data_IF_192625016545
#
_entry.id   IF_192625016545
#
_cell.length_a   1.000
_cell.length_b   1.000
_cell.length_c   1.000
_cell.angle_alpha   90.00
_cell.angle_beta   90.00
_cell.angle_gamma   90.00
#
_symmetry.space_group_name_H-M   'P 1'
#
loop_
_entity.id
_entity.type
_entity.pdbx_description
1 polymer ?
#
# COMPACT_ATOMS: atom_id res chain seq x y z
N UNK A 1 -20.97 -20.94 -1.56
CA UNK A 1 -20.61 -20.09 -0.55
C UNK A 1 -18.96 -19.54 -0.55
N UNK A 2 -18.61 -20.13 -1.52
CA UNK A 2 -16.61 -20.07 -1.77
C UNK A 2 -16.52 -18.35 -1.87
N UNK A 3 -17.09 -17.84 -2.65
CA UNK A 3 -16.44 -16.64 -3.04
C UNK A 3 -17.10 -15.15 -2.15
N UNK A 4 -17.72 -15.44 -1.03
CA UNK A 4 -17.87 -14.00 -0.14
C UNK A 4 -16.47 -14.46 0.89
N UNK A 5 -16.29 -15.37 0.99
CA UNK A 5 -15.21 -15.31 2.33
C UNK A 5 -14.17 -15.23 1.54
N UNK A 6 -13.73 -15.19 0.54
CA UNK A 6 -12.47 -15.03 -0.29
C UNK A 6 -12.45 -13.30 -0.54
N UNK A 7 -13.61 -12.78 -0.72
CA UNK A 7 -13.81 -11.19 -1.30
C UNK A 7 -13.55 -10.89 0.07
N UNK A 8 -13.98 -11.00 1.32
CA UNK A 8 -13.56 -10.66 2.70
C UNK A 8 -12.88 -10.69 3.07
N UNK A 9 -11.59 -11.65 2.77
CA UNK A 9 -10.14 -11.74 2.64
C UNK A 9 -9.32 -11.08 2.14
N UNK A 10 -9.71 -10.68 0.97
CA UNK A 10 -9.47 -9.62 -0.12
C UNK A 10 -9.27 -8.31 0.73
N UNK A 11 -10.51 -7.83 0.95
CA UNK A 11 -10.95 -6.84 1.62
C UNK A 11 -10.13 -6.35 3.16
N UNK A 12 -9.89 -7.60 3.82
CA UNK A 12 -9.40 -7.48 5.00
C UNK A 12 -7.57 -7.15 4.71
N UNK A 13 -7.55 -7.71 3.69
CA UNK A 13 -5.63 -7.86 2.92
C UNK A 13 -5.58 -6.33 2.97
N UNK A 14 -6.24 -6.04 2.29
CA UNK A 14 -6.39 -4.10 1.48
C UNK A 14 -6.55 -3.64 2.68
N UNK A 15 -7.29 -3.84 3.71
CA UNK A 15 -7.01 -2.70 4.46
C UNK A 15 -5.69 -2.67 5.86
N UNK A 16 -5.24 -4.09 5.81
CA UNK A 16 -3.87 -4.27 6.55
C UNK A 16 -2.53 -3.59 5.94
N UNK A 17 -2.67 -3.53 4.31
CA UNK A 17 -1.78 -3.11 3.25
C UNK A 17 -2.18 -1.52 3.50
N UNK A 18 -3.14 -0.73 3.80
CA UNK A 18 -3.44 0.70 3.63
C UNK A 18 -2.63 0.80 5.13
N UNK A 19 -3.19 0.09 6.47
CA UNK A 19 -2.46 0.71 7.77
C UNK A 19 -0.75 0.46 7.80
N UNK A 20 -0.25 -0.52 6.97
CA UNK A 20 1.16 -0.40 6.70
C UNK A 20 2.12 0.44 5.91
N UNK A 21 0.92 1.01 4.71
CA UNK A 21 1.41 1.98 3.87
C UNK A 21 1.58 3.61 4.73
N UNK A 22 0.03 3.22 5.08
CA UNK A 22 -0.11 4.82 6.32
C UNK A 22 1.15 4.90 7.17
N UNK A 23 1.19 3.56 7.85
CA UNK A 23 2.40 3.58 9.69
C UNK A 23 3.33 4.54 8.71
N UNK A 24 4.40 3.43 8.00
CA UNK A 24 5.60 3.48 7.31
C UNK A 24 5.75 4.94 6.85
N UNK A 25 4.88 5.21 5.43
CA UNK A 25 4.74 6.95 5.69
C UNK A 25 4.59 8.12 6.75
N UNK A 26 4.49 7.81 7.42
CA UNK A 26 4.29 8.47 8.60
C UNK A 26 5.75 8.49 9.19
N UNK A 27 6.66 7.38 9.20
CA UNK A 27 7.61 7.72 9.84
C UNK A 27 9.25 8.18 8.94
N UNK A 28 9.34 9.35 10.00
CA UNK A 28 10.46 10.29 9.41
C UNK A 28 11.87 9.55 9.40
N UNK A 29 11.65 8.36 8.85
CA UNK A 29 13.24 7.89 8.68
C UNK A 29 14.50 8.48 8.37
N UNK A 30 14.50 9.86 7.84
CA UNK A 30 15.24 10.35 7.33
C UNK A 30 15.65 11.57 8.29
N UNK A 31 15.35 11.75 9.86
CA UNK A 31 15.27 12.59 10.78
C UNK A 31 17.02 12.48 11.03
N UNK A 32 17.15 11.53 11.82
CA UNK A 32 19.00 11.33 11.86
C UNK A 32 19.49 11.35 11.06
N UNK A 33 19.63 11.21 9.39
CA UNK A 33 20.23 11.64 8.65
C UNK A 33 20.37 12.80 8.48
N UNK A 34 19.29 13.99 8.77
CA UNK A 34 19.44 14.83 8.62
C UNK A 34 19.68 15.92 9.70
N UNK A 35 19.64 15.04 11.18
CA UNK A 35 20.78 15.71 12.04
C UNK A 35 21.85 15.62 12.05
N UNK A 36 22.68 14.23 11.61
CA UNK A 36 24.20 14.31 10.79
C UNK A 36 24.65 15.10 10.20
N UNK A 37 23.86 15.42 8.76
CA UNK A 37 24.08 16.73 8.24
C UNK A 37 24.39 18.25 8.25
N UNK A 38 23.34 18.18 9.95
CA UNK A 38 23.53 19.38 10.45
C UNK A 38 24.49 19.52 11.53
N UNK A 39 25.01 18.44 12.10
CA UNK A 39 26.24 18.47 12.96
C UNK A 39 27.06 18.39 12.02
N UNK A 40 27.63 18.48 11.26
CA UNK A 40 28.94 18.33 10.56
C UNK A 40 29.43 19.27 9.45
N UNK A 41 29.03 20.57 9.33
CA UNK A 41 28.79 21.50 7.65
C UNK A 41 29.80 21.04 7.19
N UNK A 42 29.27 20.95 5.72
CA UNK A 42 30.62 21.13 4.67
C UNK A 42 31.64 19.78 4.83
N UNK A 43 31.41 18.83 5.87
CA UNK A 43 32.05 17.95 5.46
C UNK A 43 31.41 16.67 4.34
N UNK A 44 32.49 15.44 4.25
CA UNK A 44 32.27 14.54 3.49
C UNK A 44 31.04 13.91 3.55
N UNK A 45 31.12 13.54 5.00
CA UNK A 45 29.66 13.31 5.91
C UNK A 45 28.38 13.63 5.93
N UNK A 46 28.65 15.45 6.00
CA UNK A 46 27.28 15.79 5.72
C UNK A 46 26.58 16.07 4.25
N UNK A 47 27.22 15.25 3.00
CA UNK A 47 27.21 15.20 1.83
C UNK A 47 26.45 13.55 1.56
N UNK A 48 27.51 12.82 2.42
CA UNK A 48 26.86 11.71 2.45
C UNK A 48 25.41 11.79 3.18
N UNK A 49 25.18 11.96 4.17
CA UNK A 49 23.95 11.70 5.17
C UNK A 49 22.89 12.62 4.25
N UNK A 50 23.17 13.51 4.29
CA UNK A 50 22.28 14.47 3.03
C UNK A 50 21.37 13.66 1.77
N UNK A 51 22.52 12.85 1.05
CA UNK A 51 22.12 12.14 0.42
C UNK A 51 21.65 10.71 0.42
N UNK A 52 21.56 10.32 1.87
CA UNK A 52 20.83 9.01 2.08
C UNK A 52 19.85 9.80 3.09
N UNK A 53 19.43 11.05 3.60
CA UNK A 53 18.32 11.05 3.81
C UNK A 53 17.22 11.32 2.77
N UNK A 54 17.68 11.98 1.67
CA UNK A 54 16.88 12.29 0.68
C UNK A 54 16.18 10.67 0.08
N UNK A 55 17.31 9.97 0.04
CA UNK A 55 17.28 8.38 -0.66
C UNK A 55 15.82 7.80 0.32
N UNK A 56 16.23 8.13 1.77
CA UNK A 56 15.54 7.30 2.30
C UNK A 56 13.79 8.22 2.26
N UNK A 57 13.69 9.53 2.71
CA UNK A 57 12.62 10.12 2.24
C UNK A 57 11.90 9.15 0.75
N UNK A 58 12.58 9.41 0.10
CA UNK A 58 12.25 8.66 -1.75
C UNK A 58 11.85 7.54 -1.45
N UNK A 59 12.37 6.47 -0.88
CA UNK A 59 12.03 4.84 -0.84
C UNK A 59 10.91 4.92 -0.02
N UNK A 60 10.59 5.68 0.81
CA UNK A 60 9.60 4.81 2.40
C UNK A 60 8.45 5.37 1.43
N UNK A 61 8.09 6.82 0.50
CA UNK A 61 7.71 7.61 -0.21
C UNK A 61 6.70 6.75 -1.37
N UNK A 62 7.76 6.16 -2.11
CA UNK A 62 7.19 4.93 -2.76
C UNK A 62 6.78 4.05 -2.68
N UNK A 63 7.15 2.78 -1.65
CA UNK A 63 6.46 1.64 -0.42
C UNK A 63 5.62 2.42 -0.47
N UNK A 64 5.26 3.33 0.26
CA UNK A 64 3.84 3.52 0.71
C UNK A 64 2.89 3.80 -0.57
N UNK A 65 3.20 4.37 -1.55
CA UNK A 65 2.55 4.22 -2.74
C UNK A 65 2.31 2.98 -3.46
N UNK A 66 3.18 2.24 -3.49
CA UNK A 66 3.22 0.86 -3.94
C UNK A 66 2.15 -0.42 -3.39
N UNK A 67 2.36 -0.24 -1.71
CA UNK A 67 1.70 -0.33 -0.67
C UNK A 67 -0.26 -0.01 -1.14
N UNK A 68 -0.33 0.78 -1.20
CA UNK A 68 -1.40 1.76 -1.29
C UNK A 68 -2.21 1.45 -2.64
N UNK A 69 -1.14 1.35 -3.78
CA UNK A 69 -1.63 0.64 -4.88
C UNK A 69 -2.03 -1.02 -5.18
N UNK A 70 -1.38 -1.67 -3.84
CA UNK A 70 -1.64 -3.05 -4.29
C UNK A 70 -3.04 -2.99 -3.33
N UNK A 71 -3.33 -2.51 -2.32
CA UNK A 71 -4.16 -2.39 -1.14
C UNK A 71 -5.61 -1.98 -2.40
N UNK A 72 -5.48 -1.28 -3.07
CA UNK A 72 -6.89 -0.66 -4.39
C UNK A 72 -7.00 -2.03 -4.89
N UNK A 73 -5.77 -2.65 -5.74
CA UNK A 73 -5.90 -3.78 -6.74
C UNK A 73 -7.22 -5.15 -5.76
N UNK A 74 -6.47 -5.11 -4.62
CA UNK A 74 -7.45 -6.31 -3.62
C UNK A 74 -8.54 -5.67 -3.63
N UNK A 75 -8.67 -4.51 -3.48
CA UNK A 75 -10.68 -4.58 -3.55
C UNK A 75 -11.14 -4.25 -4.59
N UNK A 76 -10.75 -3.81 -5.77
CA UNK A 76 -10.81 -4.19 -7.35
C UNK A 76 -11.34 -5.76 -7.20
N UNK A 77 -10.31 -6.26 -7.04
CA UNK A 77 -10.38 -7.63 -6.99
C UNK A 77 -11.59 -8.41 -6.47
N UNK A 78 -11.99 -7.82 -5.40
CA UNK A 78 -13.14 -8.36 -4.32
C UNK A 78 -14.57 -7.77 -5.19
N UNK A 79 -14.54 -6.45 -5.34
CA UNK A 79 -15.75 -5.98 -6.46
C UNK A 79 -15.43 -6.86 -7.81
N UNK A 80 -14.92 -6.97 -8.18
CA UNK A 80 -15.06 -7.64 -9.64
C UNK A 80 -15.48 -9.02 -9.25
N UNK A 81 -15.40 -10.04 -8.10
CA UNK A 81 -15.59 -11.20 -7.63
C UNK A 81 -16.94 -11.39 -7.56
N UNK A 82 -17.09 -10.56 -6.61
CA UNK A 82 -18.91 -10.23 -6.19
C UNK A 82 -20.07 -9.60 -7.02
N UNK A 83 -19.47 -8.42 -8.17
CA UNK A 83 -20.06 -8.28 -9.50
C UNK A 83 -20.55 -9.68 -10.21
N UNK A 84 -19.52 -10.84 -10.77
CA UNK A 84 -19.15 -11.61 -11.47
C UNK A 84 -20.40 -12.96 -10.50
N UNK A 85 -20.64 -12.56 -9.23
CA UNK A 85 -21.02 -13.71 -8.59
C UNK A 85 -22.69 -13.45 -8.47
N UNK A 86 -22.75 -12.13 -8.47
CA UNK A 86 -24.47 -11.56 -8.44
C UNK A 86 -24.88 -12.01 -9.95
N UNK A 87 -24.23 -11.24 -11.08
CA UNK A 87 -24.25 -11.63 -12.72
C UNK A 87 -24.91 -13.32 -12.98
N UNK A 88 -23.80 -14.02 -12.58
CA UNK A 88 -23.92 -15.75 -12.45
C UNK A 88 -25.32 -15.88 -11.48
N UNK A 89 -25.98 -15.35 -10.50
CA UNK A 89 -27.05 -15.54 -9.93
C UNK A 89 -28.09 -14.91 -10.77
N UNK A 90 -28.43 -13.42 -11.16
CA UNK A 90 -29.38 -13.38 -11.93
C UNK A 90 -29.70 -14.32 -13.37
N UNK A 91 -28.39 -14.63 -14.17
CA UNK A 91 -28.28 -15.65 -15.05
C UNK A 91 -29.22 -17.20 -14.57
N UNK A 92 -29.24 -17.58 -13.57
CA UNK A 92 -29.52 -18.98 -13.23
C UNK A 92 -31.28 -18.58 -12.98
N UNK A 93 -31.14 -16.94 -12.67
CA UNK A 93 -32.74 -17.17 -12.07
C UNK A 93 -33.73 -16.58 -13.56
N UNK A 94 -32.99 -15.94 -14.90
CA UNK A 94 -33.54 -15.97 -15.95
C UNK A 94 -33.75 -16.86 -16.80
N UNK A 95 -33.02 -18.15 -16.20
CA UNK A 95 -32.92 -19.25 -17.42
C UNK A 95 -34.14 -20.41 -17.16
N UNK A 96 -34.87 -20.17 -16.17
CA UNK A 96 -35.97 -21.21 -16.13
C UNK A 96 -37.31 -21.23 -17.15
N UNK A 97 -37.41 -22.13 -18.25
CA UNK A 97 -38.62 -22.45 -18.69
C UNK A 97 -38.49 -21.16 -20.50
#
# INVERSE_FOLDING_TARGET
MGFTVVTDALRAAARTARRAGEGAGAVNVAAEADQIAAAMPGGAAAAAAAKLAVHWKSSVSTWAQDVQAHAKRLEDSATLYEKKDAQSRDGIVGGTF
#
